data_IF_254156862453
#
_entry.id   IF_254156862453
#
_cell.length_a   1.000
_cell.length_b   1.000
_cell.length_c   1.000
_cell.angle_alpha   90.00
_cell.angle_beta   90.00
_cell.angle_gamma   90.00
#
_symmetry.space_group_name_H-M   'P 1'
#
loop_
_entity.id
_entity.type
_entity.pdbx_description
1 polymer ?
#
# COMPACT_ATOMS: atom_id res chain seq x y z
N UNK A 1 -1.90 -69.65 15.49
CA UNK A 1 -1.71 -68.74 14.47
C UNK A 1 -1.86 -67.82 14.96
N UNK A 2 -0.97 -66.66 15.59
CA UNK A 2 -2.05 -65.45 15.92
C UNK A 2 -1.62 -64.31 15.33
N UNK A 3 -2.67 -63.66 14.61
CA UNK A 3 -2.68 -62.60 13.34
C UNK A 3 -2.37 -60.96 14.66
N UNK A 4 -1.49 -60.47 15.03
CA UNK A 4 -0.90 -59.27 15.38
C UNK A 4 -1.49 -58.25 14.22
N UNK A 5 -2.94 -57.19 14.64
CA UNK A 5 -2.97 -56.26 13.68
C UNK A 5 -2.19 -54.79 14.39
N UNK A 6 -1.60 -54.48 13.82
CA UNK A 6 -0.53 -53.24 14.18
C UNK A 6 -1.78 -51.89 13.23
N UNK A 7 -2.30 -51.41 14.45
CA UNK A 7 -3.10 -49.80 14.41
C UNK A 7 -2.23 -49.36 14.46
N UNK A 8 -1.55 -48.36 12.72
CA UNK A 8 -0.93 -47.41 12.67
C UNK A 8 -1.71 -46.06 12.98
N UNK A 9 -1.68 -45.57 14.43
CA UNK A 9 -2.51 -44.06 14.87
C UNK A 9 -1.54 -43.24 14.04
N UNK A 10 -1.92 -42.09 12.69
CA UNK A 10 -1.23 -41.21 12.41
C UNK A 10 -1.84 -39.75 13.01
N UNK A 11 -1.34 -39.33 14.07
CA UNK A 11 -1.02 -38.65 14.52
C UNK A 11 -0.93 -37.79 13.48
N UNK A 12 -1.98 -37.16 13.36
CA UNK A 12 -1.96 -35.50 12.48
C UNK A 12 -1.91 -34.15 13.72
N UNK A 13 -0.42 -33.70 13.68
CA UNK A 13 -0.33 -33.05 14.68
C UNK A 13 -0.64 -31.57 13.79
N UNK A 14 -2.12 -30.81 13.99
CA UNK A 14 -2.08 -30.22 13.35
C UNK A 14 -1.36 -28.65 14.49
N UNK A 15 -0.19 -28.50 13.74
CA UNK A 15 0.51 -27.38 13.81
C UNK A 15 -0.50 -26.25 13.50
N UNK A 16 -1.12 -26.12 14.53
CA UNK A 16 -1.92 -24.74 14.61
C UNK A 16 -0.70 -23.55 14.73
N UNK A 17 -0.63 -23.16 13.45
CA UNK A 17 0.30 -21.53 13.11
C UNK A 17 -0.13 -21.07 14.06
N UNK A 18 0.78 -21.13 15.15
CA UNK A 18 0.97 -19.82 16.38
C UNK A 18 0.58 -18.60 15.86
N UNK A 19 -0.19 -17.62 16.29
CA UNK A 19 -0.59 -16.49 15.82
C UNK A 19 0.48 -15.11 16.70
N UNK A 20 0.84 -14.68 16.09
CA UNK A 20 1.84 -13.54 17.21
C UNK A 20 1.07 -12.83 18.25
N UNK A 21 1.04 -12.06 18.85
CA UNK A 21 1.07 -11.16 20.07
C UNK A 21 1.54 -10.05 19.74
N UNK A 22 1.07 -8.78 19.43
CA UNK A 22 1.83 -8.06 18.98
C UNK A 22 0.69 -6.58 19.44
N UNK A 23 1.71 -5.14 19.55
CA UNK A 23 1.01 -4.19 20.13
C UNK A 23 1.72 -3.10 19.11
N UNK A 24 0.93 -2.03 18.51
CA UNK A 24 1.32 -1.36 17.38
C UNK A 24 2.20 -0.28 17.74
N UNK A 25 3.27 0.60 17.53
CA UNK A 25 3.51 0.48 16.11
C UNK A 25 4.34 -1.08 15.76
N UNK A 26 4.21 -1.98 14.70
CA UNK A 26 4.81 -3.29 14.54
C UNK A 26 6.25 -2.44 13.75
N UNK A 27 6.25 -1.37 13.47
CA UNK A 27 7.79 -0.55 12.76
C UNK A 27 7.82 0.44 13.42
N UNK A 28 8.85 0.49 14.44
CA UNK A 28 8.55 1.45 15.58
C UNK A 28 9.93 2.45 15.00
N UNK A 29 10.00 2.92 13.62
CA UNK A 29 10.90 3.99 13.33
C UNK A 29 10.52 4.47 11.96
N UNK A 30 10.47 5.66 11.74
CA UNK A 30 10.39 6.42 10.23
C UNK A 30 10.05 5.58 9.06
N UNK A 31 9.08 4.47 8.74
CA UNK A 31 8.76 4.08 7.47
C UNK A 31 7.41 4.28 6.87
N UNK A 32 7.40 6.02 6.51
CA UNK A 32 6.30 6.17 5.95
C UNK A 32 5.54 5.39 4.99
N UNK A 33 4.63 5.41 4.06
CA UNK A 33 3.94 4.97 3.05
C UNK A 33 4.23 3.75 2.43
N UNK A 34 4.04 2.90 3.67
CA UNK A 34 3.72 1.61 3.02
C UNK A 34 3.34 0.85 2.32
N UNK A 35 4.38 0.20 1.40
CA UNK A 35 3.82 -1.11 0.12
C UNK A 35 4.62 -2.40 0.49
N UNK A 36 3.43 -3.62 0.66
CA UNK A 36 3.62 -4.72 1.04
C UNK A 36 3.31 -5.90 0.44
N UNK A 37 4.74 -6.71 0.19
CA UNK A 37 4.47 -8.16 -0.90
C UNK A 37 4.69 -9.04 -0.11
N UNK A 38 3.77 -10.24 -0.25
CA UNK A 38 4.36 -11.74 -0.27
C UNK A 38 6.05 -11.96 -1.21
N UNK A 39 6.92 -12.39 -0.90
CA UNK A 39 7.82 -13.12 -1.75
C UNK A 39 7.37 -14.46 -1.93
N UNK A 40 8.26 -15.14 -3.01
CA UNK A 40 8.92 -16.80 -3.00
C UNK A 40 9.27 -17.28 -2.10
N UNK A 41 9.52 -16.45 -1.21
CA UNK A 41 10.76 -16.85 -0.47
C UNK A 41 10.13 -17.38 1.12
N UNK A 42 8.46 -16.78 1.09
CA UNK A 42 7.48 -17.23 2.28
C UNK A 42 7.70 -15.15 3.41
N UNK A 43 8.78 -14.79 2.86
CA UNK A 43 9.02 -13.48 3.56
C UNK A 43 8.11 -12.44 3.11
N UNK A 44 7.09 -11.99 4.35
CA UNK A 44 6.44 -10.31 3.62
C UNK A 44 7.68 -9.33 3.37
N UNK A 45 7.44 -8.95 2.66
CA UNK A 45 8.65 -7.76 2.11
C UNK A 45 7.91 -6.18 2.20
N UNK A 46 8.06 -5.31 3.09
CA UNK A 46 7.45 -3.97 3.39
C UNK A 46 8.63 -3.10 2.60
N UNK A 47 8.02 -1.78 1.65
CA UNK A 47 8.78 -0.60 1.45
C UNK A 47 8.44 0.24 1.42
N UNK A 48 9.31 1.51 1.77
CA UNK A 48 8.58 2.87 2.79
C UNK A 48 9.96 3.78 2.05
N UNK A 49 8.95 5.48 1.99
CA UNK A 49 9.61 6.82 1.64
C UNK A 49 10.59 6.45 2.22
N UNK A 50 12.09 7.08 1.69
CA UNK A 50 13.10 6.82 1.73
C UNK A 50 14.12 5.58 1.61
N UNK A 51 13.72 4.95 0.63
CA UNK A 51 13.90 4.06 0.19
C UNK A 51 14.27 2.14 0.59
N UNK A 52 13.68 2.30 2.33
CA UNK A 52 14.06 1.79 3.13
C UNK A 52 13.15 0.22 2.15
N UNK A 53 14.01 -1.10 2.89
CA UNK A 53 13.57 -2.56 2.55
C UNK A 53 13.25 -3.20 3.98
N UNK A 54 12.31 -3.68 4.07
CA UNK A 54 12.02 -4.49 5.47
C UNK A 54 11.59 -5.57 5.02
N UNK A 55 11.85 -6.94 6.08
CA UNK A 55 10.99 -8.29 5.59
C UNK A 55 10.48 -8.50 7.07
N UNK A 56 9.29 -10.00 6.83
CA UNK A 56 9.64 -10.43 8.15
C UNK A 56 8.56 -11.74 7.88
N UNK A 57 8.06 -12.27 8.44
CA UNK A 57 8.23 -13.98 8.62
C UNK A 57 6.51 -14.02 8.72
N UNK A 58 6.16 -12.72 9.70
CA UNK A 58 4.75 -12.19 10.22
C UNK A 58 3.55 -11.43 10.30
N UNK A 59 4.42 -10.45 9.56
CA UNK A 59 3.92 -9.16 9.13
C UNK A 59 4.12 -8.49 10.39
N UNK A 60 4.48 -9.14 11.61
CA UNK A 60 4.71 -8.18 13.05
C UNK A 60 5.58 -7.87 13.40
N UNK A 61 6.80 -9.04 13.42
CA UNK A 61 8.36 -8.55 13.42
C UNK A 61 9.32 -8.49 12.54
N UNK A 62 9.19 -6.93 11.70
CA UNK A 62 10.12 -6.77 10.61
C UNK A 62 11.85 -6.06 11.37
N UNK A 63 12.47 -7.04 9.98
CA UNK A 63 14.24 -6.44 10.18
C UNK A 63 14.48 -5.60 8.97
N UNK A 64 15.00 -4.50 8.97
CA UNK A 64 15.44 -3.73 8.04
C UNK A 64 16.77 -4.86 6.75
N UNK A 65 16.50 -4.49 5.97
CA UNK A 65 17.09 -5.31 4.91
C UNK A 65 18.26 -4.85 4.21
N UNK A 66 17.94 -3.52 3.44
CA UNK A 66 18.65 -2.54 2.57
C UNK A 66 17.65 -1.28 2.10
N UNK A 67 18.52 -0.53 1.17
CA UNK A 67 18.00 0.64 0.83
C UNK A 67 17.61 -0.12 -0.71
N UNK A 68 16.73 0.43 -1.67
CA UNK A 68 15.76 -0.09 -2.96
C UNK A 68 16.78 -0.32 -3.86
N UNK A 69 18.24 1.10 -4.22
CA UNK A 69 19.15 0.94 -4.98
C UNK A 69 20.24 1.01 -4.29
N UNK A 70 20.88 0.48 -2.90
CA UNK A 70 21.78 -0.27 -2.85
C UNK A 70 23.33 -1.00 -3.83
N UNK A 71 24.40 0.34 -4.08
CA UNK A 71 25.24 -0.64 -5.13
C UNK A 71 24.52 -0.22 -6.00
N UNK A 72 23.58 0.46 -7.08
CA UNK A 72 22.94 0.48 -7.74
C UNK A 72 22.75 2.45 -8.46
N UNK A 73 22.81 2.74 -9.57
CA UNK A 73 22.63 3.71 -10.03
C UNK A 73 21.25 4.06 -9.39
N UNK A 74 21.22 5.75 -9.10
CA UNK A 74 19.17 6.05 -8.61
C UNK A 74 18.60 6.40 -9.89
N UNK A 75 17.30 6.68 -9.40
CA UNK A 75 16.63 7.59 -10.62
C UNK A 75 17.13 8.72 -10.91
N UNK A 76 17.06 9.55 -11.82
CA UNK A 76 17.70 10.56 -12.04
C UNK A 76 16.13 11.87 -13.14
N UNK A 77 15.09 11.62 -13.27
CA UNK A 77 14.30 12.05 -14.14
C UNK A 77 13.64 13.28 -13.77
N UNK A 78 13.86 13.89 -12.35
CA UNK A 78 13.33 14.52 -11.57
C UNK A 78 15.07 15.10 -11.08
N UNK A 79 14.83 16.21 -11.11
CA UNK A 79 16.38 17.12 -10.37
C UNK A 79 15.89 17.30 -8.69
N UNK A 80 15.39 16.07 -8.29
CA UNK A 80 15.47 16.02 -6.47
C UNK A 80 15.90 14.38 -6.15
N UNK A 81 16.10 14.70 -4.83
CA UNK A 81 16.84 13.65 -4.09
C UNK A 81 15.94 12.76 -3.09
N UNK A 82 14.52 13.24 -3.26
CA UNK A 82 13.86 12.15 -2.75
C UNK A 82 12.81 11.38 -3.31
N UNK A 83 12.89 10.00 -2.84
CA UNK A 83 12.26 8.88 -3.05
C UNK A 83 10.80 8.77 -2.19
N UNK A 84 9.91 8.94 -2.70
CA UNK A 84 8.31 8.75 -1.80
C UNK A 84 6.98 7.73 -2.50
N UNK A 85 7.06 6.72 -1.48
CA UNK A 85 5.62 6.32 -1.63
C UNK A 85 5.62 5.30 -2.69
N UNK A 86 6.51 3.99 -2.68
CA UNK A 86 6.70 2.78 -3.11
C UNK A 86 5.89 2.22 -3.23
N UNK A 87 5.13 1.46 -4.83
CA UNK A 87 4.46 0.30 -4.57
C UNK A 87 5.28 -0.69 -5.60
N UNK A 88 5.00 -1.50 -5.23
CA UNK A 88 5.95 -3.31 -5.19
C UNK A 88 4.66 -3.83 -5.75
N UNK A 89 5.06 -5.05 -6.72
CA UNK A 89 4.06 -5.95 -7.61
C UNK A 89 5.02 -7.03 -7.82
N UNK A 90 4.67 -8.32 -8.15
CA UNK A 90 5.05 -9.39 -9.08
C UNK A 90 4.45 -9.42 -10.28
N UNK A 91 5.43 -9.08 -11.53
CA UNK A 91 4.90 -9.17 -12.85
C UNK A 91 5.74 -10.25 -13.96
N UNK A 92 5.15 -11.75 -13.35
CA UNK A 92 5.67 -12.79 -14.31
C UNK A 92 7.36 -13.06 -13.13
N UNK A 93 8.09 -12.86 -13.39
CA UNK A 93 9.41 -13.34 -12.69
C UNK A 93 10.16 -12.34 -11.76
N UNK A 94 9.92 -11.09 -12.61
CA UNK A 94 10.36 -10.10 -11.84
C UNK A 94 9.44 -9.39 -10.93
N UNK A 95 9.70 -8.37 -9.66
CA UNK A 95 9.52 -7.78 -8.83
C UNK A 95 9.87 -6.33 -9.45
N UNK A 96 8.29 -5.59 -9.70
CA UNK A 96 8.42 -4.22 -9.91
C UNK A 96 8.07 -3.17 -9.27
N UNK A 97 8.79 -2.41 -8.98
CA UNK A 97 8.68 -1.25 -7.54
C UNK A 97 8.03 0.23 -8.97
N UNK A 98 7.23 0.55 -8.58
CA UNK A 98 6.68 1.93 -8.63
C UNK A 98 7.33 3.23 -7.79
N UNK A 99 7.29 4.49 -7.92
CA UNK A 99 7.83 5.06 -6.84
C UNK A 99 7.32 6.36 -7.36
N UNK A 100 7.27 7.68 -5.93
CA UNK A 100 7.49 8.75 -7.00
C UNK A 100 8.77 9.76 -6.14
N UNK A 101 9.36 10.72 -7.56
CA UNK A 101 9.96 11.79 -7.30
C UNK A 101 9.62 12.99 -7.05
N UNK A 102 9.82 13.61 -5.99
CA UNK A 102 8.99 15.15 -5.85
C UNK A 102 10.06 15.87 -5.02
N UNK A 103 9.75 17.03 -4.33
CA UNK A 103 10.01 17.53 -3.71
C UNK A 103 8.77 18.03 -2.88
N UNK A 104 8.91 18.38 -0.97
CA UNK A 104 8.08 19.59 -1.22
C UNK A 104 7.63 20.44 -1.99
N UNK A 105 6.09 20.83 -2.15
CA UNK A 105 5.85 22.09 -3.21
C UNK A 105 5.85 21.92 -4.55
N UNK A 106 7.02 20.89 -4.92
CA UNK A 106 7.12 20.55 -6.41
C UNK A 106 6.39 19.73 -6.89
N UNK A 107 4.53 20.48 -7.06
CA UNK A 107 3.69 19.57 -7.82
C UNK A 107 3.91 19.80 -9.12
N UNK A 108 4.01 20.62 -10.02
CA UNK A 108 4.70 20.72 -11.45
C UNK A 108 5.60 19.98 -11.80
N UNK A 109 6.80 19.64 -10.99
CA UNK A 109 7.97 19.20 -11.38
C UNK A 109 7.97 17.36 -10.79
N UNK A 110 7.05 17.19 -10.01
CA UNK A 110 6.86 15.41 -9.26
C UNK A 110 6.34 14.40 -10.56
N UNK A 111 6.90 13.10 -10.41
CA UNK A 111 6.78 12.37 -11.52
C UNK A 111 6.89 10.79 -10.69
N UNK A 112 6.46 9.83 -11.32
CA UNK A 112 5.95 8.43 -10.94
C UNK A 112 7.38 7.94 -11.93
N UNK A 113 8.55 7.25 -11.36
CA UNK A 113 9.51 6.08 -11.86
C UNK A 113 8.87 4.62 -11.77
N UNK A 114 9.65 4.07 -12.50
CA UNK A 114 9.73 2.47 -12.75
C UNK A 114 11.34 1.64 -11.65
N UNK A 115 10.91 0.94 -11.58
CA UNK A 115 12.67 -0.13 -11.52
C UNK A 115 11.93 -1.67 -11.13
N UNK A 116 13.07 -2.39 -11.53
CA UNK A 116 12.82 -4.37 -11.52
C UNK A 116 13.93 -4.84 -10.54
N UNK A 117 13.52 -6.08 -10.39
CA UNK A 117 14.51 -6.72 -9.64
C UNK A 117 14.29 -8.35 -9.48
N UNK A 118 15.19 -9.20 -9.47
CA UNK A 118 14.54 -10.37 -9.54
C UNK A 118 14.16 -11.13 -8.43
N UNK A 119 14.50 -10.23 -7.31
CA UNK A 119 14.19 -10.98 -5.46
C UNK A 119 13.65 -9.71 -5.48
N UNK A 120 12.34 -9.64 -4.00
CA UNK A 120 11.94 -8.63 -3.86
C UNK A 120 12.94 -7.89 -2.40
N UNK A 121 14.18 -8.22 -2.50
CA UNK A 121 15.49 -7.64 -1.29
C UNK A 121 16.51 -6.70 -2.12
N UNK A 122 15.64 -6.80 -4.17
CA UNK A 122 16.51 -5.81 -4.97
C UNK A 122 17.80 -6.43 -4.93
N UNK A 123 19.10 -5.50 -4.82
CA UNK A 123 18.57 -4.45 -5.43
C UNK A 123 18.30 -4.00 -6.52
N UNK A 124 17.42 -3.10 -6.89
CA UNK A 124 16.47 -2.99 -8.28
C UNK A 124 17.49 -1.98 -9.27
N UNK A 125 16.82 -2.50 -10.22
CA UNK A 125 17.63 -1.54 -11.46
C UNK A 125 16.13 -0.63 -11.92
N UNK A 126 17.03 1.08 -12.21
CA UNK A 126 15.90 1.49 -12.78
C UNK A 126 15.45 0.90 -14.26
N UNK A 127 14.53 1.83 -14.59
CA UNK A 127 14.31 1.08 -16.18
C UNK A 127 14.43 2.49 -17.23
N UNK A 128 14.09 2.44 -18.18
CA UNK A 128 13.77 3.45 -19.38
C UNK A 128 15.01 4.43 -19.32
N UNK A 129 16.25 3.84 -18.70
CA UNK A 129 17.30 4.60 -18.72
C UNK A 129 17.45 5.34 -17.25
N UNK A 130 16.45 6.24 -17.09
CA UNK A 130 17.04 7.17 -16.07
C UNK A 130 15.65 6.86 -14.87
N UNK A 131 14.89 6.05 -14.92
CA UNK A 131 13.86 5.33 -14.09
C UNK A 131 12.67 5.96 -14.57
N UNK A 132 12.06 6.76 -15.07
CA UNK A 132 11.09 7.42 -15.50
C UNK A 132 9.76 6.49 -16.16
N UNK A 133 8.94 6.70 -15.29
CA UNK A 133 7.42 6.23 -16.16
C UNK A 133 6.94 7.53 -16.94
N UNK A 134 6.36 8.50 -15.93
CA UNK A 134 6.18 9.84 -16.27
C UNK A 134 6.46 11.19 -15.41
N UNK A 135 6.01 12.17 -16.15
CA UNK A 135 6.10 13.47 -15.16
C UNK A 135 4.73 13.95 -15.28
N UNK A 136 4.47 15.13 -14.47
CA UNK A 136 3.17 15.99 -14.17
C UNK A 136 2.85 16.38 -15.41
N UNK A 137 3.94 16.92 -16.28
CA UNK A 137 4.12 17.71 -17.11
C UNK A 137 2.96 16.71 -18.43
N UNK A 138 3.82 15.44 -18.21
CA UNK A 138 3.71 14.53 -19.94
C UNK A 138 1.95 14.44 -19.35
N UNK A 139 1.84 14.04 -18.38
CA UNK A 139 0.30 13.40 -18.35
C UNK A 139 -1.31 14.97 -18.11
N UNK A 140 -0.27 15.84 -18.03
CA UNK A 140 -1.24 17.42 -17.86
C UNK A 140 -1.81 16.80 -16.17
N UNK A 141 -1.17 16.29 -15.25
CA UNK A 141 -1.72 16.45 -13.86
C UNK A 141 -0.71 17.10 -12.94
N UNK A 142 -1.11 17.48 -12.12
CA UNK A 142 -0.41 18.25 -10.82
C UNK A 142 -0.07 17.24 -9.77
N UNK A 143 1.33 17.26 -9.40
CA UNK A 143 1.20 16.92 -8.35
C UNK A 143 1.25 14.90 -8.36
N UNK A 144 1.48 14.14 -9.54
CA UNK A 144 1.77 13.47 -9.97
C UNK A 144 2.85 12.48 -9.14
N UNK A 145 2.06 12.30 -7.78
CA UNK A 145 3.13 11.27 -6.91
C UNK A 145 1.93 9.98 -6.37
N UNK A 146 2.13 8.91 -5.61
CA UNK A 146 1.40 8.10 -4.54
C UNK A 146 1.16 6.96 -5.90
N UNK A 147 2.08 6.53 -7.04
CA UNK A 147 1.37 5.40 -7.70
C UNK A 147 1.16 4.17 -7.30
N UNK A 148 0.31 3.75 -7.32
CA UNK A 148 -0.93 2.19 -7.29
C UNK A 148 -0.65 1.42 -8.15
N UNK A 149 -0.30 0.17 -8.70
CA UNK A 149 -0.72 -0.61 -9.54
C UNK A 149 -1.52 -2.10 -9.50
N UNK A 150 -2.29 -2.10 -10.44
CA UNK A 150 -3.40 -3.24 -10.86
C UNK A 150 -3.42 -3.48 -11.60
N UNK A 151 -3.85 -4.67 -11.48
CA UNK A 151 -4.04 -5.31 -13.16
C UNK A 151 -5.62 -6.12 -13.19
N UNK A 152 -5.75 -5.67 -13.84
CA UNK A 152 -7.79 -5.92 -14.31
C UNK A 152 -8.00 -6.32 -15.66
N UNK A 153 -8.58 -6.99 -16.10
CA UNK A 153 -9.02 -7.91 -17.08
C UNK A 153 -7.64 -8.42 -17.89
N UNK A 154 -6.61 -8.61 -17.68
CA UNK A 154 -5.56 -8.27 -18.45
C UNK A 154 -4.68 -7.16 -19.31
N UNK A 155 -5.40 -6.24 -18.74
CA UNK A 155 -3.89 -4.94 -18.38
C UNK A 155 -4.40 -4.77 -17.04
N UNK A 156 -2.59 -3.67 -17.44
CA UNK A 156 -1.97 -3.29 -16.42
C UNK A 156 -2.18 -1.80 -16.34
N UNK A 157 -2.08 -1.35 -15.06
CA UNK A 157 -2.60 0.51 -15.12
C UNK A 157 -1.90 0.75 -14.00
N UNK A 158 -1.38 2.26 -13.93
CA UNK A 158 -1.12 2.89 -12.30
C UNK A 158 -2.35 3.14 -12.21
N UNK A 159 -2.91 3.64 -11.27
CA UNK A 159 -3.26 4.46 -10.38
C UNK A 159 -3.00 5.36 -9.49
N UNK A 160 -2.77 6.66 -9.82
CA UNK A 160 -2.35 7.84 -8.90
C UNK A 160 -2.48 9.09 -9.05
N UNK A 161 -2.02 9.95 -7.38
CA UNK A 161 -2.60 11.35 -7.82
C UNK A 161 -2.29 12.10 -6.30
N UNK A 162 -2.44 13.36 -5.59
CA UNK A 162 -2.25 13.76 -4.69
C UNK A 162 -3.24 14.73 -4.89
N UNK A 163 -3.91 15.37 -4.03
CA UNK A 163 -5.21 16.64 -4.06
C UNK A 163 -4.76 17.55 -5.52
N UNK A 164 -4.85 16.57 -6.60
CA UNK A 164 -5.35 17.25 -7.91
C UNK A 164 -5.90 16.24 -8.67
N UNK A 165 -7.20 14.77 -7.53
CA UNK A 165 -7.66 14.33 -8.67
C UNK A 165 -6.67 12.58 -8.40
N UNK A 166 -7.79 11.42 -8.57
CA UNK A 166 -6.84 10.29 -8.38
C UNK A 166 -7.48 9.53 -10.03
N UNK A 167 -6.30 9.43 -10.80
CA UNK A 167 -6.22 9.29 -11.95
C UNK A 167 -6.47 7.34 -12.10
N UNK A 168 -6.49 7.28 -13.15
CA UNK A 168 -6.13 5.61 -13.83
C UNK A 168 -5.28 6.07 -15.27
N UNK A 169 -4.42 5.36 -15.72
CA UNK A 169 -3.67 4.77 -17.13
C UNK A 169 -3.20 3.44 -17.42
N UNK A 170 -3.58 3.54 -18.30
CA UNK A 170 -2.96 1.77 -18.99
C UNK A 170 -1.79 1.84 -19.41
N UNK A 171 -0.79 1.12 -18.90
CA UNK A 171 0.25 0.33 -19.11
C UNK A 171 0.79 -0.41 -20.29
N UNK A 172 1.83 -0.41 -21.25
CA UNK A 172 1.99 -1.92 -21.81
C UNK A 172 2.25 -2.73 -21.08
N UNK A 173 2.19 -4.16 -22.44
CA UNK A 173 2.08 -5.38 -21.31
C UNK A 173 3.32 -5.77 -20.35
N UNK A 174 4.42 -5.20 -21.11
CA UNK A 174 5.50 -5.25 -19.61
C UNK A 174 5.27 -4.07 -18.43
N UNK A 175 4.49 -3.59 -18.66
CA UNK A 175 4.29 -2.86 -17.32
C UNK A 175 5.20 -1.89 -16.84
N UNK A 176 6.52 -1.61 -18.04
CA UNK A 176 7.89 -0.81 -17.69
C UNK A 176 7.37 0.99 -18.58
N UNK A 177 6.21 1.00 -18.79
CA UNK A 177 6.07 2.37 -19.60
C UNK A 177 4.48 2.80 -20.26
N UNK A 178 3.81 3.84 -20.76
CA UNK A 178 2.45 4.12 -20.47
C UNK A 178 2.09 3.56 -22.01
N UNK A 179 0.68 3.06 -22.40
CA UNK A 179 0.39 2.55 -23.33
C UNK A 179 -0.37 3.95 -24.53
N UNK A 180 -0.71 4.71 -23.83
CA UNK A 180 -1.40 6.26 -24.17
C UNK A 180 -1.77 7.39 -22.77
N UNK A 181 -1.38 8.01 -23.36
CA UNK A 181 -1.11 9.59 -22.31
C UNK A 181 -2.53 9.90 -22.44
N UNK A 182 -3.09 10.32 -23.67
CA UNK A 182 -4.13 10.43 -23.75
C UNK A 182 -5.50 9.61 -23.47
N UNK A 183 -5.14 8.38 -22.47
CA UNK A 183 -6.54 7.42 -22.43
C UNK A 183 -6.17 7.73 -20.80
N UNK A 184 -5.87 8.36 -19.86
CA UNK A 184 -6.20 8.60 -18.35
C UNK A 184 -7.48 8.86 -18.57
N UNK A 185 -8.16 8.31 -16.79
CA UNK A 185 -9.47 8.04 -16.33
C UNK A 185 -9.29 8.77 -15.24
N UNK A 186 -10.15 9.45 -14.85
CA UNK A 186 -10.34 10.01 -13.25
C UNK A 186 -11.46 9.47 -12.55
N UNK A 187 -10.74 8.68 -11.16
CA UNK A 187 -11.67 8.20 -9.85
C UNK A 187 -11.76 8.69 -9.07
N UNK A 188 -11.52 9.64 -8.65
CA UNK A 188 -12.15 10.90 -7.80
C UNK A 188 -11.21 12.40 -7.48
N UNK A 189 -11.97 12.81 -7.13
CA UNK A 189 -11.90 14.34 -6.65
C UNK A 189 -10.57 14.88 -5.79
N UNK A 190 -10.39 15.63 -6.03
CA UNK A 190 -9.14 16.67 -5.42
C UNK A 190 -8.59 16.63 -3.94
N UNK A 191 -9.49 16.35 -2.70
CA UNK A 191 -9.37 16.27 -1.21
C UNK A 191 -8.39 14.67 -1.12
N UNK A 192 -7.94 13.92 -2.05
CA UNK A 192 -7.67 12.56 -1.82
C UNK A 192 -6.07 12.37 -2.19
N UNK A 193 -5.17 11.56 -1.96
CA UNK A 193 -4.15 10.77 -2.12
C UNK A 193 -3.83 9.56 -1.71
N UNK A 194 -2.49 8.92 -1.92
CA UNK A 194 -2.57 7.36 -1.44
C UNK A 194 -3.17 6.22 -1.54
N UNK A 195 -4.12 6.47 -3.11
CA UNK A 195 -5.07 5.59 -3.76
C UNK A 195 -4.46 4.24 -3.50
N UNK A 196 -5.45 3.34 -3.59
CA UNK A 196 -5.61 1.89 -3.38
C UNK A 196 -6.71 1.48 -3.88
N UNK A 197 -6.61 0.24 -5.04
CA UNK A 197 -8.56 -0.50 -5.52
C UNK A 197 -7.79 -2.16 -4.56
N UNK A 198 -8.85 -2.61 -3.84
CA UNK A 198 -9.20 -3.63 -3.48
C UNK A 198 -10.66 -4.31 -3.96
N UNK A 199 -10.74 -5.48 -4.24
CA UNK A 199 -11.63 -5.89 -5.27
C UNK A 199 -12.06 -7.37 -4.19
N UNK A 200 -13.21 -7.16 -3.97
CA UNK A 200 -14.31 -8.32 -2.80
C UNK A 200 -15.57 -8.01 -2.93
N UNK A 201 -16.10 -9.54 -3.15
CA UNK A 201 -17.70 -9.82 -3.38
C UNK A 201 -18.53 -8.84 -4.28
N UNK A 202 -17.36 -8.51 -5.81
CA UNK A 202 -17.98 -8.33 -7.15
C UNK A 202 -18.16 -6.59 -6.82
N UNK A 203 -17.37 -6.10 -5.77
CA UNK A 203 -17.14 -4.51 -5.75
C UNK A 203 -15.71 -4.25 -5.71
N UNK A 204 -15.14 -3.29 -6.59
CA UNK A 204 -14.42 -2.54 -6.41
C UNK A 204 -14.23 -1.31 -5.09
N UNK A 205 -12.50 -1.40 -4.01
CA UNK A 205 -13.39 -0.31 -3.49
C UNK A 205 -12.01 0.32 -3.36
N UNK A 206 -12.11 1.54 -3.54
CA UNK A 206 -10.94 2.63 -3.80
C UNK A 206 -10.37 3.25 -2.42
N UNK A 207 -9.53 2.81 -1.40
CA UNK A 207 -8.81 3.33 -0.64
C UNK A 207 -8.50 4.96 -1.16
N UNK A 208 -8.58 5.85 -0.26
CA UNK A 208 -7.69 6.80 -0.37
C UNK A 208 -7.01 7.37 1.34
N UNK A 209 -6.11 8.88 1.27
CA UNK A 209 -6.55 9.19 2.19
C UNK A 209 -6.45 10.71 2.28
N UNK A 210 -6.83 11.67 3.45
CA UNK A 210 -7.28 13.02 2.85
C UNK A 210 -6.49 13.84 4.17
N UNK A 211 -6.74 15.20 4.06
CA UNK A 211 -5.79 15.77 5.54
C UNK A 211 -4.31 15.76 5.42
N UNK A 212 -3.80 16.08 6.46
CA UNK A 212 -2.13 16.38 6.36
C UNK A 212 -1.34 15.20 6.93
N UNK A 213 -0.62 14.45 6.20
CA UNK A 213 -0.20 13.03 6.78
C UNK A 213 1.38 13.60 7.61
N UNK A 214 1.66 15.22 7.51
CA UNK A 214 3.55 15.09 7.86
C UNK A 214 3.59 16.14 8.58
N UNK A 215 2.62 16.40 9.39
CA UNK A 215 2.70 18.05 10.59
C UNK A 215 3.25 16.87 11.65
N UNK A 216 3.67 15.92 11.95
CA UNK A 216 3.55 15.30 13.55
C UNK A 216 2.31 15.28 14.32
N UNK A 217 2.17 15.49 15.72
CA UNK A 217 0.99 15.75 16.25
C UNK A 217 0.09 16.76 15.68
N UNK A 218 -0.01 17.36 14.83
CA UNK A 218 -1.17 18.25 14.23
C UNK A 218 -1.33 17.44 13.00
N UNK A 219 -0.90 16.37 12.47
CA UNK A 219 -1.69 16.19 11.03
C UNK A 219 -3.14 15.53 11.12
N UNK A 220 -4.00 15.74 10.29
CA UNK A 220 -5.07 15.45 10.53
C UNK A 220 -5.47 14.38 9.20
N UNK A 221 -3.81 13.52 8.67
CA UNK A 221 -4.43 12.11 7.87
C UNK A 221 -5.30 11.09 8.47
N UNK A 222 -6.32 10.75 7.74
CA UNK A 222 -7.77 9.83 7.99
C UNK A 222 -7.25 8.83 6.30
N UNK A 223 -7.86 7.12 6.84
CA UNK A 223 -7.85 6.33 5.84
C UNK A 223 -9.80 6.58 5.11
N UNK A 224 -9.70 6.94 3.81
CA UNK A 224 -11.48 6.76 3.72
C UNK A 224 -11.37 5.77 2.26
N UNK A 225 -13.12 5.83 2.16
CA UNK A 225 -13.16 4.33 1.04
C UNK A 225 -14.09 4.80 0.37
N UNK A 226 -14.27 4.50 -0.93
CA UNK A 226 -15.40 4.37 -1.71
C UNK A 226 -15.95 3.18 -2.37
N UNK A 227 -16.97 2.70 -2.64
CA UNK A 227 -16.98 1.48 -3.50
C UNK A 227 -17.54 1.68 -5.14
N UNK A 228 -17.67 0.45 -5.96
CA UNK A 228 -17.58 0.64 -7.21
C UNK A 228 -18.16 -0.92 -7.86
N UNK A 229 -19.11 -1.45 -8.19
CA UNK A 229 -18.83 -2.12 -9.19
C UNK A 229 -18.49 -2.25 -10.84
N UNK A 230 -17.89 -1.25 -10.81
CA UNK A 230 -16.67 -1.14 -12.08
C UNK A 230 -15.52 -0.54 -11.60
N UNK A 231 -14.43 -1.03 -12.22
CA UNK A 231 -12.91 -0.47 -12.06
C UNK A 231 -12.72 0.84 -12.20
N UNK A 232 -13.72 1.89 -13.37
CA UNK A 232 -13.46 2.78 -13.56
C UNK A 232 -14.51 3.79 -12.40
N UNK A 233 -14.93 3.19 -11.58
CA UNK A 233 -16.68 4.17 -11.22
C UNK A 233 -17.11 4.52 -11.70
N UNK A 234 -18.47 4.96 -11.21
CA UNK A 234 -18.14 6.14 -10.36
C UNK A 234 -17.84 5.39 -8.55
N UNK A 235 -16.96 5.84 -7.98
CA UNK A 235 -16.39 5.03 -6.51
C UNK A 235 -17.93 5.76 -5.30
N UNK A 236 -18.29 5.36 -4.72
CA UNK A 236 -19.85 5.91 -4.15
C UNK A 236 -19.31 5.76 -2.69
N UNK A 237 -19.94 6.57 -2.01
CA UNK A 237 -19.59 6.60 -0.35
C UNK A 237 -20.49 5.27 0.00
N UNK A 238 -21.34 5.57 1.37
CA UNK A 238 -22.28 4.72 1.89
C UNK A 238 -23.71 5.31 1.66
N UNK A 239 -23.56 6.56 1.81
CA UNK A 239 -24.71 7.52 1.50
C UNK A 239 -25.18 7.95 -0.17
N UNK A 240 -23.96 7.21 -0.93
CA UNK A 240 -24.53 7.37 -2.51
C UNK A 240 -23.57 8.71 -3.07
N UNK A 241 -23.11 9.29 -2.22
CA UNK A 241 -21.92 10.88 -2.94
C UNK A 241 -20.70 10.06 -3.59
N UNK A 242 -20.53 10.04 -4.45
CA UNK A 242 -19.31 10.32 -5.53
C UNK A 242 -17.75 10.69 -4.86
N UNK A 243 -17.17 9.58 -5.04
CA UNK A 243 -15.55 10.56 -4.47
C UNK A 243 -15.39 11.23 -5.92
N UNK A 244 -15.49 11.54 -6.68
CA UNK A 244 -15.46 12.07 -7.66
C UNK A 244 -15.72 14.13 -7.58
N UNK A 245 -16.85 13.93 -6.65
CA UNK A 245 -17.62 15.08 -6.07
C UNK A 245 -17.07 14.99 -4.70
N UNK A 246 -15.64 14.40 -4.48
CA UNK A 246 -15.50 14.79 -2.84
C UNK A 246 -16.05 13.92 -1.84
N UNK A 247 -16.52 13.09 -2.05
CA UNK A 247 -17.96 12.19 -1.12
C UNK A 247 -17.12 11.21 -0.80
N UNK A 248 -17.09 10.43 0.22
CA UNK A 248 -16.33 9.61 1.34
C UNK A 248 -16.70 9.16 2.62
N UNK A 249 -16.30 7.65 2.79
CA UNK A 249 -16.75 7.33 4.31
C UNK A 249 -15.36 7.64 5.05
N UNK A 250 -15.12 7.81 6.18
CA UNK A 250 -14.46 7.79 7.07
C UNK A 250 -14.00 6.23 7.77
N UNK A 251 -12.73 5.76 7.58
CA UNK A 251 -12.76 4.21 7.95
C UNK A 251 -11.42 3.98 9.17
N UNK A 252 -10.47 5.08 8.93
CA UNK A 252 -9.72 4.84 10.27
C UNK A 252 -9.22 6.72 10.56
N UNK A 253 -9.04 6.69 12.10
CA UNK A 253 -8.98 7.78 11.97
C UNK A 253 -7.70 7.69 13.17
N UNK A 254 -6.75 9.06 13.58
CA UNK A 254 -6.12 9.10 14.92
C UNK A 254 -7.33 8.64 16.20
N UNK A 255 -6.45 8.92 17.38
CA UNK A 255 -6.87 8.01 18.53
C UNK A 255 -6.14 8.86 19.80
N UNK A 256 -5.88 8.73 20.97
CA UNK A 256 -5.56 9.04 22.50
C UNK A 256 -3.52 8.71 22.05
N UNK A 257 -3.75 7.60 21.09
CA UNK A 257 -2.20 7.24 21.12
C UNK A 257 -1.65 7.51 19.66
N UNK A 258 -2.00 7.57 19.09
CA UNK A 258 -2.05 7.74 17.41
C UNK A 258 -2.38 8.77 16.75
N UNK A 259 -1.88 9.67 15.56
CA UNK A 259 -2.43 10.66 15.13
C UNK A 259 -1.99 10.38 13.50
N UNK A 260 -2.60 10.78 12.27
CA UNK A 260 -1.76 11.05 10.86
C UNK A 260 -2.29 9.99 10.02
N UNK A 261 -3.14 8.71 10.66
CA UNK A 261 -2.92 7.18 10.07
C UNK A 261 -3.46 7.30 8.63
N UNK A 262 -2.79 6.76 7.54
CA UNK A 262 -2.87 6.92 6.38
C UNK A 262 -1.95 6.15 5.37
N UNK A 263 -2.37 6.26 4.50
CA UNK A 263 -1.22 5.59 3.36
C UNK A 263 -1.10 4.30 3.43
N UNK A 264 -2.30 3.14 3.48
CA UNK A 264 -2.13 2.24 3.20
C UNK A 264 -1.63 1.31 2.51
N UNK A 265 -0.67 0.00 3.09
CA UNK A 265 -0.28 -0.47 2.03
C UNK A 265 -1.85 -1.82 1.48
N UNK A 266 -1.20 -2.37 0.53
CA UNK A 266 -2.44 -4.10 0.05
C UNK A 266 -2.44 -4.35 1.36
N UNK A 267 -4.06 -4.78 0.95
CA UNK A 267 -4.86 -5.72 2.01
C UNK A 267 -3.44 -6.70 1.82
N UNK A 268 -3.71 -7.62 2.96
CA UNK A 268 -3.41 -9.13 2.57
C UNK A 268 -4.57 -10.19 3.47
N UNK A 269 -4.71 -11.52 2.96
CA UNK A 269 -5.62 -12.21 3.58
C UNK A 269 -4.80 -13.17 3.94
N UNK A 270 -4.92 -13.19 5.65
CA UNK A 270 -4.13 -14.50 6.12
C UNK A 270 -5.14 -15.64 5.73
N UNK A 271 -4.06 -16.99 6.49
CA UNK A 271 -5.02 -18.26 5.99
C UNK A 271 -6.03 -18.98 6.89
N UNK A 272 -6.81 -17.45 8.19
CA UNK A 272 -7.80 -17.72 8.38
C UNK A 272 -8.92 -16.61 7.28
N UNK A 273 -8.86 -16.51 6.24
CA UNK A 273 -9.41 -15.53 5.78
C UNK A 273 -9.82 -14.04 6.21
N UNK A 274 -9.00 -13.70 7.32
CA UNK A 274 -9.28 -12.17 7.84
C UNK A 274 -8.04 -11.01 6.82
N UNK A 275 -8.58 -9.79 6.76
CA UNK A 275 -7.66 -9.01 5.79
C UNK A 275 -7.31 -8.30 6.78
N UNK A 276 -5.83 -7.84 6.59
CA UNK A 276 -5.21 -6.94 7.22
C UNK A 276 -4.81 -6.26 6.49
N UNK A 277 -4.40 -4.60 6.81
CA UNK A 277 -3.87 -3.41 6.36
C UNK A 277 -2.55 -2.97 7.15
N UNK A 278 -1.91 -2.45 6.87
CA UNK A 278 -0.70 -1.97 7.27
C UNK A 278 -0.86 -0.68 6.69
N UNK A 279 -0.66 0.31 7.40
CA UNK A 279 -0.42 1.88 7.21
C UNK A 279 0.48 2.90 7.76
N UNK A 280 0.91 3.82 7.60
CA UNK A 280 1.65 5.01 8.72
C UNK A 280 1.01 5.75 9.52
N UNK A 281 1.54 5.99 10.91
CA UNK A 281 0.96 7.01 11.94
C UNK A 281 1.64 7.37 12.74
N UNK A 282 1.78 8.85 13.16
CA UNK A 282 2.42 9.14 14.28
C UNK A 282 2.18 8.82 15.63
N UNK A 283 2.93 8.22 16.59
CA UNK A 283 2.43 7.91 18.38
C UNK A 283 2.62 9.76 18.39
N UNK A 284 1.54 10.25 19.41
CA UNK A 284 1.68 11.63 19.64
C UNK A 284 2.63 11.39 20.94
N UNK A 285 2.94 12.54 21.32
CA UNK A 285 3.49 13.03 21.70
C UNK A 285 5.35 12.77 21.99
N UNK A 286 5.72 11.67 20.57
CA UNK A 286 6.71 11.15 19.91
C UNK A 286 6.68 11.41 18.47
N UNK A 287 6.36 12.58 17.76
CA UNK A 287 6.20 12.74 16.55
C UNK A 287 7.74 13.07 15.80
N UNK A 288 8.63 13.27 17.03
CA UNK A 288 9.86 13.26 16.30
C UNK A 288 10.60 11.61 15.74
N UNK A 289 9.92 10.34 16.16
CA UNK A 289 9.90 9.19 15.63
C UNK A 289 9.99 9.03 14.05
N UNK A 290 9.26 9.93 13.50
CA UNK A 290 8.39 9.82 12.40
C UNK A 290 6.92 9.35 12.33
N UNK A 291 6.97 8.99 10.95
CA UNK A 291 5.59 7.93 10.59
C UNK A 291 6.40 6.50 11.07
N UNK A 292 5.34 5.76 11.67
CA UNK A 292 5.35 4.36 12.22
C UNK A 292 4.69 3.49 11.33
N UNK A 293 4.74 2.27 11.60
CA UNK A 293 3.60 1.08 10.56
C UNK A 293 2.76 0.66 11.57
N UNK A 294 1.97 0.80 11.50
CA UNK A 294 0.79 0.16 12.43
C UNK A 294 -0.18 -1.04 11.28
N UNK A 295 -0.51 -2.01 12.16
CA UNK A 295 -1.10 -3.30 11.58
C UNK A 295 -2.50 -3.66 12.28
N UNK A 296 -3.76 -3.29 11.38
CA UNK A 296 -4.61 -3.98 12.20
C UNK A 296 -5.64 -4.35 11.18
N UNK A 297 -6.54 -5.69 11.42
CA UNK A 297 -7.24 -6.36 10.90
C UNK A 297 -8.34 -5.27 10.28
N UNK A 298 -9.18 -5.22 9.50
CA UNK A 298 -9.88 -4.59 8.94
C UNK A 298 -11.28 -5.75 8.75
N UNK A 299 -12.02 -4.86 9.11
CA UNK A 299 -13.23 -6.09 8.63
C UNK A 299 -14.35 -5.44 7.68
N UNK A 300 -15.41 -6.38 7.92
CA UNK A 300 -16.32 -6.11 6.46
C UNK A 300 -17.94 -6.32 7.50
N UNK A 301 -18.74 -5.31 6.99
CA UNK A 301 -20.14 -5.36 7.30
C UNK A 301 -21.02 -6.29 6.77
N UNK A 302 -22.44 -6.57 6.98
CA UNK A 302 -23.25 -7.42 5.93
C UNK A 302 -23.26 -6.94 5.11
N UNK A 303 -23.29 -5.69 4.70
CA UNK A 303 -23.42 -5.17 3.39
C UNK A 303 -22.14 -4.73 2.68
N UNK A 304 -21.03 -5.40 3.39
CA UNK A 304 -19.56 -5.45 2.29
C UNK A 304 -18.91 -4.42 2.45
N UNK A 305 -19.27 -3.21 3.45
CA UNK A 305 -18.31 -1.85 3.67
C UNK A 305 -17.21 -2.40 4.69
N UNK A 306 -16.12 -1.96 4.32
CA UNK A 306 -14.95 -2.17 5.17
C UNK A 306 -14.76 -1.08 6.48
N UNK A 307 -14.09 -1.82 7.38
CA UNK A 307 -14.09 -0.66 9.37
C UNK A 307 -13.09 -1.19 9.80
N UNK A 308 -12.39 -0.94 10.61
CA UNK A 308 -11.29 -1.10 12.08
C UNK A 308 -12.26 -0.84 13.47
N UNK A 309 -11.63 -2.00 14.34
CA UNK A 309 -12.45 -1.78 15.20
C UNK A 309 -12.42 -0.62 16.04
N UNK A 310 -13.08 0.40 16.69
CA UNK A 310 -13.44 1.47 17.22
C UNK A 310 -12.85 2.54 16.16
N UNK A 311 -12.86 2.77 14.55
CA UNK A 311 -12.67 3.39 13.45
C UNK A 311 -11.30 3.80 13.58
N UNK A 312 -10.03 3.16 14.10
CA UNK A 312 -8.63 3.72 14.69
C UNK A 312 -7.92 2.44 15.28
N UNK A 313 -6.63 3.29 15.15
CA UNK A 313 -5.54 1.95 15.58
C UNK A 313 -5.58 1.57 16.81
N UNK A 314 -5.30 -0.10 16.88
CA UNK A 314 -5.24 -0.67 18.25
C UNK A 314 -4.40 -0.52 18.93
N UNK A 315 -4.77 0.22 20.13
CA UNK A 315 -3.91 0.13 21.37
C UNK A 315 -3.15 -0.50 22.86
N UNK A 316 -4.08 -1.53 22.56
CA UNK A 316 -3.80 -3.26 23.49
C UNK A 316 -3.39 -4.11 22.71
N UNK A 317 -2.90 -4.93 23.34
CA UNK A 317 -2.31 -6.10 22.33
C UNK A 317 -3.70 -6.93 21.78
N UNK A 318 -2.70 -7.14 20.44
CA UNK A 318 -3.68 -7.98 19.28
C UNK A 318 -3.14 -9.29 18.81
N UNK A 319 -3.65 -10.04 18.76
CA UNK A 319 -3.69 -10.97 17.70
C UNK A 319 -3.05 -11.08 16.29
N UNK A 320 -1.80 -11.18 15.71
CA UNK A 320 -1.26 -10.75 14.44
C UNK A 320 -1.91 -12.04 13.51
N UNK A 321 -1.37 -11.84 12.12
CA UNK A 321 -2.21 -12.99 11.05
C UNK A 321 -1.81 -14.44 11.16
N UNK A 322 -2.76 -14.99 10.31
CA UNK A 322 -2.04 -16.26 10.55
C UNK A 322 -1.40 -16.45 9.08
N UNK A 323 0.14 -16.63 9.54
CA UNK A 323 0.86 -16.75 8.46
C UNK A 323 0.99 -18.19 7.71
#
# INVERSE_FOLDING_TARGET
>A
MNTFLLLFFLLFNNILSERINYVNPVIRLDAPDPSVIKGDNNYYYLYATGERIYRSLDMVRWEYVRNVFEGKPRPSFVDVNSYWAPCITKQGNLYVLYFALSTWGGIDSAGIGVATASTPEGPFDIQNGNGKLFVSGEVGVKNSIDPFYIEENGSKYIIWGSFYGIYGIELNSDGLSVKNFGNKFLLAGTYFEASYIYKRGGYYYLFASIGSCCEGDSSTYQTVVGRSTSFTGPYLSSDGGAMIDNSFDVILSGNSAFVGTGHNARIIEDKGGRTWMAYHAYIRGQSSIGRTVCLDEIKWTNEGWPYFTDGSPSTTEQQGPEI
#
